data_IF_046199352379
#
_entry.id   IF_046199352379
#
_cell.length_a   1.000
_cell.length_b   1.000
_cell.length_c   1.000
_cell.angle_alpha   90.00
_cell.angle_beta   90.00
_cell.angle_gamma   90.00
#
_symmetry.space_group_name_H-M   'P 1'
#
loop_
_entity.id
_entity.type
_entity.pdbx_description
1 polymer ?
#
# COMPACT_ATOMS: atom_id res chain seq x y z
N UNK A 1 14.90 15.92 -7.43
CA UNK A 1 13.86 15.60 -7.90
C UNK A 1 13.11 14.70 -7.95
N UNK A 2 11.95 14.56 -8.25
CA UNK A 2 10.82 14.24 -7.55
C UNK A 2 10.45 12.99 -8.89
N UNK A 3 10.53 11.63 -8.63
CA UNK A 3 10.38 10.68 -9.77
C UNK A 3 8.77 10.40 -9.89
N UNK A 4 8.02 10.81 -8.81
CA UNK A 4 6.80 10.19 -9.16
C UNK A 4 5.82 11.65 -9.82
N UNK A 5 4.89 10.91 -10.42
CA UNK A 5 4.41 11.92 -11.61
C UNK A 5 2.73 11.72 -11.12
N UNK A 6 1.98 12.67 -12.63
CA UNK A 6 0.55 12.50 -12.55
C UNK A 6 0.12 11.94 -13.62
N UNK A 7 -0.54 11.24 -13.82
CA UNK A 7 -1.55 11.16 -15.00
C UNK A 7 -2.22 12.23 -15.78
N UNK A 8 -2.91 12.41 -17.02
CA UNK A 8 -3.49 13.42 -17.33
C UNK A 8 -4.36 14.16 -17.10
N UNK A 9 -5.34 13.40 -16.17
CA UNK A 9 -6.48 14.50 -15.34
C UNK A 9 -5.85 14.69 -14.06
N UNK A 10 -4.29 14.28 -14.15
CA UNK A 10 -4.07 15.36 -13.19
C UNK A 10 -3.96 14.85 -11.38
N UNK A 11 -4.27 13.22 -11.17
CA UNK A 11 -4.34 12.28 -10.40
C UNK A 11 -3.04 11.99 -10.03
N UNK A 12 -2.58 11.32 -8.90
CA UNK A 12 -1.05 10.87 -9.01
C UNK A 12 -1.12 10.39 -7.64
N UNK A 13 0.25 9.91 -7.17
CA UNK A 13 0.31 9.74 -5.94
C UNK A 13 1.03 10.46 -5.12
N UNK A 14 -0.03 11.07 -3.75
CA UNK A 14 0.65 11.74 -3.08
C UNK A 14 1.39 11.43 -2.17
N UNK A 15 2.59 11.85 -2.03
CA UNK A 15 4.16 11.16 -1.51
C UNK A 15 4.47 11.38 -0.29
N UNK A 16 5.21 11.01 0.72
CA UNK A 16 5.81 11.82 2.18
C UNK A 16 6.54 10.87 2.86
N UNK A 17 7.45 11.32 3.34
CA UNK A 17 8.43 10.59 4.18
C UNK A 17 8.78 11.47 5.33
N UNK A 18 8.23 10.93 6.56
CA UNK A 18 8.56 11.13 7.89
C UNK A 18 9.55 10.91 8.06
N UNK A 19 10.39 9.77 9.09
CA UNK A 19 11.67 9.46 9.42
C UNK A 19 11.84 7.88 9.11
N UNK A 20 13.07 7.46 9.33
CA UNK A 20 13.51 6.19 8.95
C UNK A 20 12.23 4.81 9.89
N UNK A 21 11.88 5.46 11.45
CA UNK A 21 11.51 4.48 12.35
C UNK A 21 10.60 4.65 12.37
N UNK A 22 9.38 5.31 11.57
CA UNK A 22 7.87 5.89 12.11
C UNK A 22 7.42 5.45 10.61
N UNK A 23 7.51 4.91 9.57
CA UNK A 23 6.95 4.89 8.16
C UNK A 23 5.69 4.49 8.16
N UNK A 24 5.29 3.36 9.17
CA UNK A 24 4.67 2.17 9.67
C UNK A 24 3.55 3.05 10.08
N UNK A 25 3.70 3.71 11.27
CA UNK A 25 2.50 4.79 12.08
C UNK A 25 2.30 5.27 10.97
N UNK A 26 3.21 6.14 10.88
CA UNK A 26 3.39 7.39 9.62
C UNK A 26 1.80 7.34 9.00
N UNK A 27 1.91 5.93 8.21
CA UNK A 27 1.18 5.81 6.79
C UNK A 27 -0.28 5.03 7.44
N UNK A 28 -0.22 4.38 8.90
CA UNK A 28 -1.38 4.14 9.44
C UNK A 28 -2.34 5.39 9.84
N UNK A 29 -1.46 6.44 10.47
CA UNK A 29 -2.13 7.76 10.24
C UNK A 29 -2.72 8.32 9.10
N UNK A 30 -2.39 8.26 8.24
CA UNK A 30 -3.04 8.36 7.06
C UNK A 30 -4.12 7.34 6.46
N UNK A 31 -4.16 6.02 6.92
CA UNK A 31 -4.93 5.51 6.31
C UNK A 31 -6.41 5.81 7.34
N UNK A 32 -5.57 6.11 8.64
CA UNK A 32 -6.75 6.09 9.41
C UNK A 32 -7.68 7.21 9.32
N UNK A 33 -7.42 8.80 9.40
CA UNK A 33 -7.57 9.89 8.54
C UNK A 33 -8.13 9.51 7.95
N UNK A 34 -7.61 8.86 6.21
CA UNK A 34 -9.03 8.90 5.19
C UNK A 34 -9.78 8.11 5.40
N UNK A 35 -9.85 6.98 5.94
CA UNK A 35 -11.23 6.43 6.43
C UNK A 35 -12.13 7.18 7.36
N UNK A 36 -11.64 7.66 8.64
CA UNK A 36 -12.47 8.92 8.70
C UNK A 36 -12.67 9.96 8.36
N UNK A 37 -12.41 10.27 7.03
CA UNK A 37 -12.88 11.73 6.63
C UNK A 37 -13.84 11.47 5.61
N UNK A 38 -13.60 10.19 5.08
CA UNK A 38 -14.05 9.03 4.02
C UNK A 38 -15.64 8.50 4.99
N UNK A 39 -16.15 7.98 5.74
CA UNK A 39 -17.03 7.17 6.35
C UNK A 39 -17.65 9.23 6.27
N UNK A 40 -17.15 9.89 7.45
CA UNK A 40 -17.79 11.30 7.57
C UNK A 40 -18.76 11.94 6.05
N UNK A 41 -17.68 11.64 4.92
CA UNK A 41 -18.20 12.00 3.30
C UNK A 41 -19.58 11.21 3.29
N UNK A 42 -19.81 9.90 3.74
CA UNK A 42 -21.07 8.95 3.36
C UNK A 42 -21.60 9.28 4.10
N UNK A 43 -21.75 9.06 5.55
CA UNK A 43 -22.88 9.41 6.22
C UNK A 43 -23.14 10.81 6.18
N UNK A 44 -23.03 12.02 5.94
CA UNK A 44 -23.58 13.28 4.54
C UNK A 44 -24.06 13.20 3.49
N UNK A 45 -23.67 12.31 2.94
CA UNK A 45 -24.59 11.73 1.35
C UNK A 45 -25.47 10.90 1.90
N UNK A 46 -25.71 10.27 2.96
CA UNK A 46 -26.96 9.71 3.43
C UNK A 46 -27.75 10.52 3.86
N UNK A 47 -27.37 11.63 4.61
CA UNK A 47 -28.39 12.31 5.02
C UNK A 47 -29.14 13.45 4.50
N UNK A 48 -28.07 13.63 2.98
CA UNK A 48 -28.95 14.20 1.95
C UNK A 48 -29.92 13.36 1.25
N UNK A 49 -29.93 12.19 1.16
CA UNK A 49 -30.83 11.16 0.25
C UNK A 49 -31.64 10.49 1.29
N UNK A 50 -31.71 10.92 2.66
CA UNK A 50 -32.92 10.27 3.37
C UNK A 50 -34.37 11.34 3.34
N UNK A 51 -34.34 12.65 2.63
CA UNK A 51 -35.00 13.41 2.33
C UNK A 51 -36.49 12.58 1.05
N UNK A 52 -35.71 11.66 0.41
CA UNK A 52 -36.28 10.90 -0.04
C UNK A 52 -37.06 11.16 -1.56
N UNK A 53 -38.24 10.96 -1.85
CA UNK A 53 -38.99 11.74 -2.91
C UNK A 53 -39.02 12.98 -2.79
N UNK A 54 -39.16 13.55 -2.11
CA UNK A 54 -38.85 15.29 -1.51
C UNK A 54 -37.48 15.92 -1.80
N UNK A 55 -36.88 15.51 -1.92
CA UNK A 55 -35.30 15.82 -1.95
C UNK A 55 -35.27 16.79 -3.11
N UNK A 56 -34.50 18.21 -2.83
CA UNK A 56 -34.22 18.97 -3.76
C UNK A 56 -33.35 18.54 -5.04
N UNK A 57 -32.65 16.84 -4.81
CA UNK A 57 -31.72 17.07 -5.99
C UNK A 57 -32.09 16.04 -7.34
N UNK A 58 -31.51 16.63 -8.28
CA UNK A 58 -32.19 15.75 -9.86
C UNK A 58 -31.71 14.40 -9.34
N UNK A 59 -32.89 13.50 -10.13
CA UNK A 59 -33.05 12.50 -10.27
C UNK A 59 -31.43 11.63 -10.60
N UNK A 60 -30.48 12.00 -11.24
CA UNK A 60 -29.66 11.69 -11.80
C UNK A 60 -28.43 12.04 -10.48
N UNK A 61 -28.41 12.82 -9.99
CA UNK A 61 -27.30 13.31 -8.52
C UNK A 61 -27.95 12.31 -7.38
N UNK A 62 -29.28 12.28 -7.49
CA UNK A 62 -29.46 11.42 -6.07
C UNK A 62 -29.11 9.49 -6.46
N UNK A 63 -29.33 9.20 -8.16
CA UNK A 63 -29.10 7.88 -8.60
C UNK A 63 -27.52 7.37 -7.95
N UNK A 64 -26.54 8.67 -8.33
CA UNK A 64 -25.30 8.20 -8.50
C UNK A 64 -24.84 8.27 -6.89
N UNK A 65 -25.25 9.26 -6.67
CA UNK A 65 -24.97 9.32 -4.73
C UNK A 65 -25.23 8.05 -3.93
N UNK A 66 -26.41 7.56 -4.56
CA UNK A 66 -27.09 6.06 -3.76
C UNK A 66 -26.18 4.73 -4.34
N UNK A 67 -25.91 5.00 -5.44
CA UNK A 67 -24.31 3.91 -6.15
C UNK A 67 -23.15 3.84 -5.62
N UNK A 68 -22.76 5.17 -5.29
CA UNK A 68 -21.92 5.43 -4.84
C UNK A 68 -21.45 4.87 -3.10
N UNK A 69 -22.87 5.11 -2.13
CA UNK A 69 -23.00 4.40 -1.02
C UNK A 69 -22.85 3.06 -0.87
N UNK A 70 -23.60 2.77 -2.10
CA UNK A 70 -23.74 0.77 -2.08
C UNK A 70 -22.44 0.40 -2.57
N UNK A 71 -21.36 1.57 -3.34
CA UNK A 71 -20.44 0.69 -3.49
C UNK A 71 -19.38 1.31 -3.13
N UNK A 72 -19.51 2.06 -1.55
CA UNK A 72 -18.49 3.07 -1.09
C UNK A 72 -16.96 1.73 -1.31
N UNK A 73 -16.92 0.54 -1.63
CA UNK A 73 -15.72 -0.06 -1.17
C UNK A 73 -15.05 -0.48 -2.53
N UNK A 74 -15.71 -0.24 -3.33
CA UNK A 74 -15.44 -0.98 -4.82
C UNK A 74 -14.57 0.24 -5.49
N UNK A 75 -13.21 0.05 -5.97
CA UNK A 75 -12.40 1.17 -6.09
C UNK A 75 -13.05 2.01 -7.92
N UNK A 76 -13.37 0.81 -8.63
CA UNK A 76 -13.57 0.89 -9.74
C UNK A 76 -14.68 1.80 -10.28
N UNK A 77 -16.06 1.43 -9.19
CA UNK A 77 -17.49 2.11 -9.07
C UNK A 77 -16.60 3.87 -8.86
N UNK A 78 -16.19 3.53 -7.03
CA UNK A 78 -15.87 5.14 -6.62
C UNK A 78 -14.92 6.01 -7.53
N UNK A 79 -13.88 5.70 -8.95
CA UNK A 79 -13.27 5.86 -9.48
C UNK A 79 -14.13 6.13 -11.04
N UNK A 80 -15.56 5.48 -10.90
CA UNK A 80 -16.35 6.43 -12.33
C UNK A 80 -16.93 7.23 -11.99
N UNK A 81 -17.52 7.25 -10.70
CA UNK A 81 -18.27 8.19 -10.30
C UNK A 81 -17.72 9.52 -9.25
N UNK A 82 -16.35 8.93 -9.26
CA UNK A 82 -15.60 10.55 -9.04
C UNK A 82 -15.22 11.73 -10.32
N UNK A 83 -15.77 11.30 -11.27
CA UNK A 83 -15.04 11.78 -12.33
C UNK A 83 -16.73 12.93 -12.70
N UNK A 84 -17.56 11.97 -13.04
CA UNK A 84 -19.14 12.76 -12.90
C UNK A 84 -19.32 13.42 -11.91
N UNK A 85 -19.90 12.83 -10.49
CA UNK A 85 -20.38 13.65 -8.98
C UNK A 85 -19.96 14.97 -9.13
N UNK A 86 -18.64 15.12 -9.20
CA UNK A 86 -18.31 16.92 -8.92
C UNK A 86 -19.13 17.61 -9.73
N UNK A 87 -19.08 17.33 -11.08
CA UNK A 87 -19.99 18.39 -12.13
C UNK A 87 -21.64 18.81 -11.72
N UNK A 88 -22.20 17.12 -11.31
CA UNK A 88 -23.47 17.23 -10.67
C UNK A 88 -24.05 18.50 -9.52
N UNK A 89 -22.54 17.70 -8.42
CA UNK A 89 -22.97 18.27 -7.38
C UNK A 89 -22.31 20.02 -7.36
N UNK A 90 -21.34 20.57 -8.17
CA UNK A 90 -21.47 21.70 -8.40
C UNK A 90 -23.02 22.59 -9.17
N UNK A 91 -23.54 21.79 -9.77
CA UNK A 91 -24.70 22.51 -10.38
C UNK A 91 -25.29 22.68 -9.55
N UNK A 92 -25.85 21.99 -8.35
CA UNK A 92 -26.83 21.88 -7.41
C UNK A 92 -26.38 22.35 -5.72
N UNK A 93 -25.30 22.98 -5.94
CA UNK A 93 -24.57 23.10 -4.68
C UNK A 93 -25.39 24.50 -4.06
N UNK A 94 -25.98 25.34 -4.33
CA UNK A 94 -26.37 26.74 -4.08
C UNK A 94 -27.42 26.06 -3.26
N UNK A 95 -28.42 25.32 -3.68
CA UNK A 95 -29.77 24.79 -3.06
C UNK A 95 -29.94 24.30 -1.65
N UNK A 96 -28.38 23.40 -1.55
CA UNK A 96 -28.65 23.27 -0.36
C UNK A 96 -26.77 23.31 0.20
N UNK A 97 -27.10 23.63 1.38
CA UNK A 97 -25.29 24.06 1.99
C UNK A 97 -24.67 22.30 2.30
N UNK A 98 -25.80 21.15 2.44
CA UNK A 98 -24.74 20.05 2.77
C UNK A 98 -24.07 19.28 1.52
N UNK A 99 -24.68 20.15 0.57
CA UNK A 99 -24.54 19.68 -1.15
C UNK A 99 -23.01 20.32 -1.63
N UNK A 100 -22.93 21.77 -0.87
CA UNK A 100 -21.59 22.28 -1.42
C UNK A 100 -20.26 21.53 -0.19
N UNK A 101 -20.88 20.83 1.35
CA UNK A 101 -20.01 20.41 2.13
C UNK A 101 -19.77 19.18 1.42
N UNK A 102 -20.44 18.23 0.65
CA UNK A 102 -20.01 17.41 0.24
C UNK A 102 -19.08 17.20 -1.39
N UNK A 103 -19.24 18.58 -1.62
CA UNK A 103 -18.25 18.77 -3.17
C UNK A 103 -17.11 19.41 -2.53
N UNK A 104 -16.95 19.43 -1.54
CA UNK A 104 -15.50 20.24 -0.81
C UNK A 104 -14.95 19.25 -0.69
N UNK A 105 -15.44 17.94 -0.34
CA UNK A 105 -15.05 16.80 -0.24
C UNK A 105 -14.89 15.90 -0.88
N UNK A 106 -14.87 15.98 -2.60
CA UNK A 106 -14.94 15.58 -3.55
C UNK A 106 -13.75 14.68 -4.10
N UNK A 107 -12.24 15.20 -3.57
CA UNK A 107 -11.27 14.85 -3.41
C UNK A 107 -11.32 13.08 -2.85
N UNK A 108 -12.16 12.46 -1.89
CA UNK A 108 -12.06 11.39 -0.82
C UNK A 108 -13.78 10.40 -1.48
N UNK A 109 -14.22 11.00 -2.61
CA UNK A 109 -15.13 10.03 -3.43
C UNK A 109 -14.16 8.96 -3.99
N UNK A 110 -13.07 8.83 -4.65
CA UNK A 110 -12.42 7.73 -4.90
C UNK A 110 -12.03 6.68 -3.63
N UNK A 111 -11.91 5.33 -3.67
CA UNK A 111 -11.27 4.46 -2.63
C UNK A 111 -9.74 5.28 -2.81
N UNK A 112 -9.23 5.61 -1.97
CA UNK A 112 -7.88 5.85 -1.33
C UNK A 112 -6.85 4.35 -1.33
N UNK A 113 -6.10 3.78 -1.53
CA UNK A 113 -5.42 3.04 -1.32
C UNK A 113 -3.99 3.17 -1.01
N UNK A 114 -3.60 3.42 0.56
CA UNK A 114 -2.45 3.36 1.34
C UNK A 114 -1.77 2.64 1.40
N UNK A 115 -0.09 2.59 1.19
CA UNK A 115 0.87 2.26 0.78
C UNK A 115 2.07 2.23 1.57
N UNK A 116 2.54 2.03 2.61
CA UNK A 116 3.46 2.05 3.04
C UNK A 116 4.90 1.32 2.60
N UNK A 117 5.98 2.01 1.93
CA UNK A 117 6.83 1.60 1.87
C UNK A 117 8.18 2.03 2.17
N UNK A 118 9.20 0.43 2.60
CA UNK A 118 10.64 0.83 2.78
C UNK A 118 11.23 -0.53 2.70
N UNK A 119 12.56 0.03 2.69
CA UNK A 119 13.97 -0.99 2.52
C UNK A 119 13.70 -2.20 3.82
N UNK A 120 14.65 -3.52 3.73
CA UNK A 120 14.42 -4.07 5.17
C UNK A 120 15.27 -3.44 6.19
N UNK A 121 15.81 -2.58 5.73
CA UNK A 121 16.58 -2.03 7.05
C UNK A 121 15.76 -1.09 7.97
N UNK A 122 14.66 -1.13 7.45
CA UNK A 122 13.30 -0.17 8.74
C UNK A 122 12.52 -1.40 8.99
N UNK A 123 12.05 -2.19 8.25
CA UNK A 123 11.18 -3.48 8.37
C UNK A 123 11.24 -4.33 9.09
N UNK A 124 12.84 -4.84 9.15
CA UNK A 124 13.49 -6.13 9.77
C UNK A 124 14.01 -5.58 10.94
N UNK A 125 14.53 -3.85 11.26
CA UNK A 125 15.20 -3.58 12.41
C UNK A 125 14.33 -2.31 12.84
N UNK A 126 14.64 -1.22 12.70
CA UNK A 126 14.32 0.47 13.23
C UNK A 126 12.76 0.47 13.35
N UNK A 127 12.24 -0.19 12.64
CA UNK A 127 10.94 0.50 12.53
C UNK A 127 10.15 -0.94 12.70
N UNK A 128 10.25 -2.15 12.89
CA UNK A 128 10.00 -3.21 13.26
C UNK A 128 8.87 -3.19 14.00
N UNK A 129 9.09 -2.24 15.19
CA UNK A 129 8.22 -2.44 16.47
C UNK A 129 6.75 -2.15 15.89
N UNK A 130 6.71 -0.91 15.35
CA UNK A 130 5.69 0.18 14.02
C UNK A 130 5.15 -0.68 13.60
N UNK A 131 6.00 -1.17 12.74
CA UNK A 131 5.32 -2.45 11.61
C UNK A 131 4.65 -3.41 12.29
N UNK A 132 5.54 -4.07 13.14
CA UNK A 132 4.47 -5.23 13.59
C UNK A 132 2.86 -5.16 14.61
N UNK A 133 3.10 -3.47 14.98
CA UNK A 133 1.55 -3.18 15.44
C UNK A 133 0.52 -2.59 14.54
N UNK A 134 1.55 -1.78 13.50
CA UNK A 134 0.21 -1.37 12.35
C UNK A 134 -0.04 -2.67 11.73
N UNK A 135 0.91 -3.90 11.40
CA UNK A 135 0.47 -5.33 10.74
C UNK A 135 -1.02 -5.82 11.63
N UNK A 136 -0.80 -5.80 12.98
CA UNK A 136 -1.81 -6.50 14.34
C UNK A 136 -2.92 -5.28 14.10
N UNK A 137 -2.89 -4.06 13.59
CA UNK A 137 -4.10 -3.57 13.80
C UNK A 137 -5.46 -3.69 13.39
N UNK A 138 -5.42 -4.20 11.77
CA UNK A 138 -6.05 -4.84 11.15
C UNK A 138 -6.90 -3.56 10.28
N UNK A 139 -6.10 -2.15 10.03
CA UNK A 139 -6.35 -1.48 8.94
C UNK A 139 -6.15 -1.77 8.08
N UNK A 140 -6.87 -1.28 6.70
CA UNK A 140 -6.93 -1.36 5.54
C UNK A 140 -6.01 -0.61 4.65
N UNK A 141 -4.42 -1.29 4.62
CA UNK A 141 -3.45 -0.94 4.42
C UNK A 141 -2.61 -1.61 3.96
N UNK A 142 -1.72 -1.26 3.03
CA UNK A 142 -0.53 -1.99 2.36
C UNK A 142 0.66 -1.40 2.37
N UNK A 143 1.76 -2.24 2.80
CA UNK A 143 3.16 -2.53 3.26
C UNK A 143 3.82 -3.16 1.62
N UNK A 144 4.64 -2.34 1.42
CA UNK A 144 5.89 -2.63 0.52
C UNK A 144 6.91 -2.91 1.17
N UNK A 145 7.86 -3.85 1.38
CA UNK A 145 9.54 -4.23 1.79
C UNK A 145 10.21 -4.33 0.54
N UNK A 146 10.97 -3.71 0.12
CA UNK A 146 11.83 -4.04 -0.63
C UNK A 146 13.30 -4.46 0.03
N UNK A 147 13.20 -5.56 0.00
CA UNK A 147 14.22 -6.58 0.54
C UNK A 147 15.50 -6.44 -0.10
N UNK A 148 15.98 -5.80 0.42
CA UNK A 148 17.69 -5.60 -0.56
C UNK A 148 18.75 -6.73 0.43
N UNK A 149 17.97 -7.43 1.49
CA UNK A 149 19.24 -8.30 2.54
C UNK A 149 20.46 -7.25 2.89
N UNK A 150 20.26 -5.84 2.68
CA UNK A 150 21.47 -4.84 3.33
C UNK A 150 20.98 -3.27 3.67
N UNK A 151 21.46 -3.02 4.82
CA UNK A 151 20.84 -1.15 4.66
C UNK A 151 21.88 -0.30 3.15
N UNK A 152 21.34 -0.70 1.86
CA UNK A 152 21.67 -0.28 0.63
C UNK A 152 22.47 1.10 0.60
N UNK A 153 20.91 2.17 1.19
CA UNK A 153 21.70 3.73 1.06
C UNK A 153 22.82 3.89 1.93
N UNK A 154 23.08 3.39 2.91
CA UNK A 154 24.40 3.61 3.69
C UNK A 154 25.56 3.01 3.45
N UNK A 155 25.90 1.87 2.69
CA UNK A 155 26.77 1.77 2.18
C UNK A 155 26.70 -0.15 2.49
N UNK A 156 25.82 -0.84 2.80
CA UNK A 156 26.09 -2.17 2.69
C UNK A 156 26.32 -2.72 4.14
N UNK A 157 25.77 -1.90 5.44
CA UNK A 157 25.32 -2.29 6.27
C UNK A 157 24.57 -3.79 6.67
N UNK A 158 24.97 -4.66 7.41
CA UNK A 158 24.42 -5.96 8.25
C UNK A 158 22.76 -5.80 8.51
N UNK A 159 21.67 -6.18 8.18
CA UNK A 159 20.35 -5.70 8.39
C UNK A 159 19.79 -7.32 9.01
N UNK A 160 19.16 -7.29 10.01
CA UNK A 160 18.70 -8.21 10.26
C UNK A 160 17.98 -9.48 9.67
N UNK A 161 17.89 -8.69 7.82
CA UNK A 161 17.56 -9.50 6.64
C UNK A 161 18.06 -10.18 6.19
N UNK A 162 19.72 -9.92 6.29
CA UNK A 162 21.31 -10.25 5.83
C UNK A 162 20.93 -11.91 6.04
N UNK A 163 21.26 -12.52 4.97
CA UNK A 163 21.33 -13.56 5.08
C UNK A 163 22.25 -14.75 6.20
N UNK A 164 22.48 -15.63 6.11
CA UNK A 164 23.59 -16.33 7.07
C UNK A 164 25.11 -16.35 5.88
N UNK A 165 26.00 -16.13 6.68
CA UNK A 165 27.28 -16.27 5.72
C UNK A 165 27.52 -15.07 4.75
N UNK A 166 26.50 -14.05 4.25
CA UNK A 166 26.97 -13.08 3.36
C UNK A 166 27.42 -11.93 4.30
N UNK A 167 28.53 -11.46 3.49
CA UNK A 167 29.63 -10.34 3.94
C UNK A 167 29.23 -9.01 3.40
N UNK A 168 29.02 -8.22 4.59
CA UNK A 168 28.08 -6.99 4.93
C UNK A 168 28.97 -6.07 5.89
N UNK A 169 29.20 -4.65 6.11
CA UNK A 169 29.41 -3.70 7.01
C UNK A 169 28.76 -4.53 8.31
N UNK A 170 29.44 -4.17 9.51
CA UNK A 170 29.25 -5.33 10.62
C UNK A 170 29.38 -6.32 10.72
N UNK A 171 29.44 -7.35 9.48
CA UNK A 171 29.62 -8.86 9.16
C UNK A 171 30.52 -9.46 8.28
N UNK A 172 31.84 -8.68 8.65
CA UNK A 172 32.91 -8.82 7.85
C UNK A 172 33.58 -10.32 7.39
N UNK A 173 33.18 -11.08 8.03
CA UNK A 173 33.30 -12.43 8.63
C UNK A 173 32.55 -13.36 7.83
N UNK A 174 31.25 -13.15 7.69
CA UNK A 174 29.63 -13.51 6.90
C UNK A 174 28.99 -13.23 7.92
N UNK A 175 27.58 -12.70 8.24
CA UNK A 175 27.01 -13.16 9.35
C UNK A 175 26.52 -14.19 9.87
N UNK A 176 26.38 -14.15 10.81
CA UNK A 176 26.17 -15.54 11.91
C UNK A 176 25.24 -16.43 12.50
N UNK A 177 23.92 -15.72 11.98
CA UNK A 177 22.83 -16.00 12.22
C UNK A 177 21.78 -16.42 10.96
N UNK A 178 20.46 -16.57 10.66
CA UNK A 178 20.10 -16.99 9.81
C UNK A 178 19.26 -15.76 9.64
N UNK A 179 18.57 -15.18 8.45
CA UNK A 179 17.58 -14.23 7.97
C UNK A 179 16.20 -14.03 9.08
N UNK A 180 15.87 -13.28 9.45
CA UNK A 180 15.12 -13.08 10.38
C UNK A 180 14.01 -13.20 9.34
N UNK A 181 12.79 -14.12 9.57
CA UNK A 181 11.47 -14.46 8.91
C UNK A 181 9.99 -13.73 9.28
N UNK A 182 10.36 -12.42 8.29
CA UNK A 182 9.31 -11.09 9.00
C UNK A 182 7.91 -11.75 8.43
N UNK A 183 7.64 -12.61 7.14
CA UNK A 183 6.68 -13.06 6.35
C UNK A 183 6.30 -13.89 7.62
N UNK A 184 6.62 -14.96 7.98
CA UNK A 184 6.21 -15.86 9.02
C UNK A 184 5.76 -15.21 10.05
N UNK A 185 6.32 -14.15 10.69
CA UNK A 185 6.25 -13.88 12.02
C UNK A 185 4.66 -12.92 11.82
N UNK A 186 4.43 -12.44 10.33
CA UNK A 186 3.03 -11.81 9.88
C UNK A 186 1.79 -13.00 9.99
N UNK A 187 1.97 -14.11 9.36
CA UNK A 187 1.16 -14.54 9.14
C UNK A 187 0.60 -15.30 10.51
N UNK A 188 2.11 -14.94 11.48
CA UNK A 188 1.01 -16.19 12.60
C UNK A 188 0.04 -15.04 13.26
N UNK A 189 -0.61 -13.86 12.65
CA UNK A 189 -1.65 -13.16 13.51
C UNK A 189 -2.64 -13.78 13.23
N UNK A 190 -2.72 -14.08 11.26
CA UNK A 190 -3.98 -15.14 11.15
C UNK A 190 -4.90 -14.36 10.59
N UNK A 191 -4.76 -12.74 10.18
CA UNK A 191 -5.59 -12.23 9.89
C UNK A 191 -4.80 -10.93 9.15
N UNK A 192 -3.79 -11.35 8.57
CA UNK A 192 -2.65 -10.47 7.66
C UNK A 192 -2.52 -11.19 5.89
N UNK A 193 -2.91 -10.35 5.40
CA UNK A 193 -2.56 -11.32 4.26
C UNK A 193 -0.92 -10.99 3.87
N UNK A 194 -0.10 -11.68 3.23
CA UNK A 194 1.15 -12.02 3.25
C UNK A 194 1.39 -12.38 1.95
N UNK A 195 2.45 -11.53 1.40
CA UNK A 195 3.08 -12.64 -0.22
C UNK A 195 4.75 -12.56 -0.35
N UNK A 196 5.49 -12.96 -0.45
CA UNK A 196 6.72 -13.27 -0.84
C UNK A 196 6.79 -13.15 -2.46
N UNK A 197 7.16 -11.86 -2.84
CA UNK A 197 7.67 -12.03 -4.67
C UNK A 197 8.84 -11.74 -4.95
N UNK A 198 9.32 -12.00 -6.45
CA UNK A 198 10.29 -11.95 -6.75
C UNK A 198 10.01 -10.96 -8.59
N UNK A 199 9.60 -10.30 -8.84
CA UNK A 199 9.58 -9.82 -10.24
C UNK A 199 9.71 -10.48 -11.81
N UNK A 200 11.19 -10.83 -10.98
CA UNK A 200 12.12 -11.84 -12.37
C UNK A 200 11.71 -12.64 -12.08
N UNK A 201 11.50 -13.84 -11.08
CA UNK A 201 11.06 -15.03 -11.07
C UNK A 201 9.75 -15.44 -11.65
N UNK A 202 8.56 -14.63 -11.06
CA UNK A 202 7.61 -14.60 -11.66
C UNK A 202 6.38 -13.84 -11.90
N UNK A 203 6.71 -12.94 -12.85
CA UNK A 203 5.77 -11.57 -13.17
C UNK A 203 3.85 -11.89 -12.82
N UNK A 204 3.43 -12.91 -13.19
CA UNK A 204 2.02 -13.11 -12.96
C UNK A 204 1.76 -13.06 -11.55
N UNK A 205 2.52 -14.14 -10.71
CA UNK A 205 2.64 -14.04 -8.93
C UNK A 205 3.00 -12.97 -9.21
N UNK A 206 2.95 -12.02 -8.94
CA UNK A 206 3.36 -10.66 -8.41
C UNK A 206 2.44 -9.36 -8.42
N UNK A 207 2.35 -9.72 -10.20
CA UNK A 207 1.23 -8.79 -10.52
C UNK A 207 -0.55 -9.35 -9.43
N UNK A 208 -0.61 -11.07 -9.43
CA UNK A 208 -1.71 -11.47 -8.66
C UNK A 208 -1.35 -10.69 -6.66
N UNK A 209 -0.33 -11.17 -6.48
CA UNK A 209 -0.06 -10.57 -5.40
C UNK A 209 -0.63 -9.29 -5.09
N UNK A 210 -0.22 -8.03 -5.60
CA UNK A 210 -0.26 -6.46 -5.32
C UNK A 210 -1.82 -6.12 -5.98
N UNK A 211 -2.76 -7.10 -6.43
CA UNK A 211 -4.15 -7.13 -6.70
C UNK A 211 -5.10 -8.26 -5.61
N UNK A 212 -4.56 -8.95 -4.78
CA UNK A 212 -4.59 -9.40 -4.13
C UNK A 212 -4.43 -8.84 -2.90
N UNK A 213 -3.32 -8.75 -2.51
CA UNK A 213 -3.08 -7.71 -1.50
C UNK A 213 -4.26 -6.02 -1.27
N UNK A 214 -4.07 -5.06 -1.97
CA UNK A 214 -4.99 -4.25 -2.66
C UNK A 214 -6.22 -4.67 -2.13
N UNK A 215 -6.86 -5.42 -3.27
CA UNK A 215 -8.23 -5.82 -2.26
C UNK A 215 -8.71 -6.74 -0.75
N UNK A 216 -7.50 -6.90 -0.36
CA UNK A 216 -7.42 -7.35 0.96
C UNK A 216 -8.52 -6.69 1.98
N UNK A 217 -9.47 -6.48 2.75
CA UNK A 217 -10.14 -5.86 3.97
C UNK A 217 -9.39 -5.97 4.71
N UNK A 218 -8.18 -5.17 4.81
CA UNK A 218 -7.07 -5.33 6.02
C UNK A 218 -5.65 -5.15 5.74
N UNK A 219 -4.65 -5.53 6.47
CA UNK A 219 -3.25 -5.13 6.36
C UNK A 219 -2.82 -6.27 5.63
N UNK A 220 -2.11 -6.24 4.59
CA UNK A 220 -1.12 -6.57 3.59
C UNK A 220 0.52 -6.31 3.75
N UNK A 221 0.79 -7.27 3.92
CA UNK A 221 2.62 -7.02 4.05
C UNK A 221 3.06 -7.55 2.64
N UNK A 222 3.75 -7.38 1.46
CA UNK A 222 4.09 -7.94 0.01
C UNK A 222 5.56 -7.39 0.58
N UNK A 223 6.57 -8.50 0.78
CA UNK A 223 8.10 -9.17 0.86
C UNK A 223 8.76 -8.97 -0.80
N UNK A 224 9.52 -8.16 -1.26
CA UNK A 224 9.38 -7.98 -2.71
C UNK A 224 11.15 -8.42 -2.48
N UNK A 225 11.20 -9.09 -2.75
CA UNK A 225 13.02 -9.41 -3.57
C UNK A 225 13.75 -8.65 -4.55
N UNK A 226 14.57 -7.09 -3.55
CA UNK A 226 15.02 -6.27 -4.91
C UNK A 226 16.91 -6.52 -4.74
N UNK A 227 17.24 -6.79 -6.30
CA UNK A 227 18.50 -7.37 -6.25
C UNK A 227 19.37 -5.64 -6.39
N UNK A 228 20.36 -5.45 -5.54
CA UNK A 228 20.94 -4.20 -5.18
C UNK A 228 22.36 -4.73 -5.67
N UNK A 229 23.28 -3.24 -6.05
CA UNK A 229 24.81 -3.11 -6.08
C UNK A 229 25.45 -3.65 -5.20
N UNK A 230 24.96 -3.80 -3.52
CA UNK A 230 25.41 -4.18 -2.66
C UNK A 230 25.74 -5.85 -2.74
N UNK A 231 25.33 -6.86 -3.48
CA UNK A 231 25.11 -7.74 -3.57
C UNK A 231 26.30 -8.28 -4.24
N UNK A 232 26.63 -7.23 -5.40
CA UNK A 232 28.21 -7.66 -6.21
C UNK A 232 27.92 -8.44 -6.59
N UNK A 233 27.07 -8.98 -7.54
CA UNK A 233 26.72 -9.62 -8.48
C UNK A 233 27.70 -9.63 -9.91
N UNK A 234 28.04 -10.86 -9.65
CA UNK A 234 29.23 -11.15 -10.89
C UNK A 234 28.40 -10.60 -12.27
N UNK A 235 27.47 -10.82 -12.96
CA UNK A 235 26.96 -10.65 -13.26
C UNK A 235 26.21 -8.80 -14.15
N UNK A 236 26.59 -8.02 -12.85
CA UNK A 236 26.38 -7.01 -12.99
C UNK A 236 24.93 -6.88 -12.97
N UNK A 237 24.17 -5.23 -12.37
CA UNK A 237 23.33 -5.27 -12.69
C UNK A 237 21.73 -5.32 -13.85
N UNK A 238 22.50 -5.65 -15.03
CA UNK A 238 21.82 -5.42 -16.05
C UNK A 238 21.33 -7.03 -16.10
N UNK A 239 21.57 -8.16 -15.38
CA UNK A 239 21.21 -9.32 -15.22
C UNK A 239 20.04 -9.53 -13.93
N UNK A 240 19.45 -7.98 -13.75
CA UNK A 240 18.65 -8.19 -12.59
C UNK A 240 17.47 -9.39 -12.20
N UNK A 241 16.70 -9.18 -13.40
CA UNK A 241 15.34 -10.38 -13.62
C UNK A 241 16.10 -11.44 -13.75
N UNK A 242 17.28 -12.06 -14.43
CA UNK A 242 17.50 -13.76 -14.30
C UNK A 242 18.02 -13.58 -12.45
N UNK A 243 18.57 -12.76 -12.06
CA UNK A 243 19.27 -13.27 -10.82
C UNK A 243 17.80 -13.51 -10.28
N UNK A 244 16.75 -12.55 -10.01
CA UNK A 244 15.69 -12.93 -9.24
C UNK A 244 14.99 -14.02 -9.42
N UNK A 245 15.04 -15.21 -10.93
CA UNK A 245 14.71 -16.23 -11.35
C UNK A 245 15.45 -17.41 -10.78
N UNK A 246 16.83 -17.10 -10.70
CA UNK A 246 17.91 -17.45 -10.17
C UNK A 246 17.71 -18.10 -8.87
N UNK A 247 17.57 -16.96 -8.28
CA UNK A 247 17.19 -16.53 -6.90
C UNK A 247 16.47 -18.07 -6.10
N UNK A 248 14.87 -17.13 -6.43
CA UNK A 248 13.70 -18.03 -6.42
C UNK A 248 13.75 -19.62 -6.88
N UNK A 249 14.73 -20.05 -7.87
CA UNK A 249 14.45 -21.57 -8.64
C UNK A 249 15.28 -22.30 -7.51
N UNK A 250 16.39 -21.89 -7.27
CA UNK A 250 17.44 -22.21 -5.80
C UNK A 250 17.19 -22.81 -4.50
N UNK A 251 15.19 -22.01 -4.15
CA UNK A 251 15.36 -22.03 -2.75
C UNK A 251 15.23 -21.46 -2.23
N UNK A 252 16.20 -19.88 -2.57
CA UNK A 252 16.88 -19.10 -1.30
C UNK A 252 15.28 -18.19 -0.91
N UNK A 253 14.87 -17.59 -2.30
CA UNK A 253 13.94 -16.81 -1.73
C UNK A 253 12.52 -17.40 -2.35
N UNK A 254 11.71 -18.16 -1.20
CA UNK A 254 10.64 -19.00 -1.58
C UNK A 254 9.47 -17.75 -2.27
N UNK A 255 8.40 -18.09 -3.08
CA UNK A 255 7.44 -17.35 -3.48
C UNK A 255 6.12 -17.92 -2.77
N UNK A 256 5.60 -17.19 -2.20
CA UNK A 256 3.93 -17.49 -1.72
C UNK A 256 3.24 -16.30 -1.40
N UNK A 257 1.83 -16.72 -1.18
CA UNK A 257 1.46 -15.86 -1.07
C UNK A 257 -0.24 -16.69 0.61
N UNK A 258 0.00 -15.47 1.27
CA UNK A 258 -1.05 -16.18 2.43
C UNK A 258 -2.25 -15.47 2.74
N UNK A 259 -3.38 -15.91 2.00
CA UNK A 259 -4.42 -15.10 2.28
C UNK A 259 -5.45 -15.28 3.26
N UNK A 260 -5.77 -14.97 4.22
CA UNK A 260 -6.80 -15.29 5.35
C UNK A 260 -8.08 -15.76 5.12
#
# INVERSE_FOLDING_TARGET
>A
STPYTTRPDGTGPAWANSLFEDAAEYGMGMAVTTAVRRNALKARVQEVLLEGKDSPLSAELYTQLNEWVENFRNPAVCEALSKSLPSLLKAEASKDPAIQEILDASDLLPKISNWIIGGDGWSYDIGYGGLDHVIASGQDLNVLVLDTEAYSNTGGQKSKSTPIGAVAKFATKGHDVEKKNLAEMAIDYGTVYVASVAMGANYQQTLKAFSEAEAYDGCSLVVAYAPCIEHKNLDGMSHTMQHQATVAASGYFPLYRYNP
#
